data_IF_672188547560
#
_entry.id   IF_672188547560
#
_cell.length_a   1.000
_cell.length_b   1.000
_cell.length_c   1.000
_cell.angle_alpha   90.00
_cell.angle_beta   90.00
_cell.angle_gamma   90.00
#
_symmetry.space_group_name_H-M   'P 1'
#
loop_
_entity.id
_entity.type
_entity.pdbx_description
1 polymer ?
#
# COMPACT_ATOMS: atom_id res chain seq x y z
N UNK A 1 -18.27 -3.90 13.51
CA UNK A 1 -16.91 -4.31 13.21
C UNK A 1 -16.15 -2.71 13.49
N UNK A 2 -14.96 -2.10 14.19
CA UNK A 2 -14.80 -0.77 14.42
C UNK A 2 -13.89 -0.28 13.62
N UNK A 3 -14.15 0.97 13.36
CA UNK A 3 -13.09 1.47 12.36
C UNK A 3 -11.89 1.81 13.30
N UNK A 4 -11.99 1.91 14.48
CA UNK A 4 -10.28 1.78 15.37
C UNK A 4 -9.54 0.25 15.40
N UNK A 5 -10.50 -0.83 15.59
CA UNK A 5 -9.35 -1.86 15.28
C UNK A 5 -9.06 -1.95 13.52
N UNK A 6 -9.89 -1.66 12.83
CA UNK A 6 -9.48 -1.54 11.28
C UNK A 6 -8.13 -0.85 11.00
N UNK A 7 -7.74 0.74 11.55
CA UNK A 7 -6.76 1.84 12.03
C UNK A 7 -5.57 1.10 12.61
N UNK A 8 -5.76 0.46 13.88
CA UNK A 8 -4.93 -0.15 14.56
C UNK A 8 -4.09 -1.67 13.78
N UNK A 9 -4.93 -2.51 12.72
CA UNK A 9 -4.55 -2.92 11.82
C UNK A 9 -3.61 -2.54 10.77
N UNK A 10 -3.80 -1.68 10.34
CA UNK A 10 -3.46 -0.57 9.25
C UNK A 10 -2.15 -0.33 9.76
N UNK A 11 -1.79 0.40 10.70
CA UNK A 11 -0.58 0.76 11.62
C UNK A 11 0.37 -0.47 11.72
N UNK A 12 -0.39 -1.73 11.91
CA UNK A 12 0.80 -2.53 12.30
C UNK A 12 1.19 -3.25 11.53
N UNK A 13 0.38 -3.49 10.30
CA UNK A 13 0.82 -3.96 8.68
C UNK A 13 1.87 -2.95 8.49
N UNK A 14 1.83 -1.38 8.42
CA UNK A 14 2.44 -0.30 7.85
C UNK A 14 3.78 -0.70 8.49
N UNK A 15 4.24 -0.69 9.85
CA UNK A 15 4.96 -0.91 10.86
C UNK A 15 6.34 -1.95 10.17
N UNK A 16 5.37 -3.29 9.49
CA UNK A 16 6.34 -4.26 9.05
C UNK A 16 6.57 -4.51 7.78
N UNK A 17 6.22 -3.61 7.10
CA UNK A 17 6.16 -3.29 5.96
C UNK A 17 7.72 -2.03 5.73
N UNK A 18 7.47 -1.27 6.82
CA UNK A 18 9.18 -0.18 6.86
C UNK A 18 10.15 -1.11 7.44
N UNK A 19 9.76 -1.95 8.26
CA UNK A 19 10.92 -3.01 8.74
C UNK A 19 11.50 -3.97 8.19
N UNK A 20 10.85 -4.47 6.97
CA UNK A 20 10.92 -5.31 5.81
C UNK A 20 11.86 -4.67 4.85
N UNK A 21 11.52 -3.06 4.39
CA UNK A 21 12.23 -2.26 3.66
C UNK A 21 13.66 -1.79 4.74
N UNK A 22 13.77 -2.23 5.48
CA UNK A 22 14.79 -1.47 5.85
C UNK A 22 15.87 -2.66 6.13
N UNK A 23 15.51 -3.61 6.10
CA UNK A 23 15.97 -5.13 5.79
C UNK A 23 16.23 -5.46 4.41
N UNK A 24 15.76 -4.77 3.44
CA UNK A 24 15.71 -4.42 2.34
C UNK A 24 17.17 -3.82 1.64
N UNK A 25 17.21 -2.99 2.36
CA UNK A 25 18.79 -2.25 2.25
C UNK A 25 20.04 -2.47 2.81
N UNK A 26 20.01 -3.51 3.86
CA UNK A 26 20.86 -4.29 4.32
C UNK A 26 20.82 -5.76 3.43
N UNK A 27 19.97 -6.31 2.75
CA UNK A 27 19.98 -7.69 2.13
C UNK A 27 19.04 -7.42 0.87
N UNK A 28 19.58 -6.94 -0.58
CA UNK A 28 18.67 -6.63 -1.24
C UNK A 28 18.01 -8.11 -1.59
N UNK A 29 17.12 -8.83 -1.54
CA UNK A 29 16.34 -10.19 -1.55
C UNK A 29 14.88 -10.03 -2.26
N UNK A 30 14.39 -10.47 -3.43
CA UNK A 30 13.30 -10.00 -3.91
C UNK A 30 12.09 -10.06 -2.59
N UNK A 31 11.93 -11.73 -2.27
CA UNK A 31 11.38 -12.19 -1.38
C UNK A 31 10.74 -10.88 -0.61
N UNK A 32 11.89 -9.94 0.12
CA UNK A 32 11.83 -9.41 1.04
C UNK A 32 10.76 -8.23 0.39
N UNK A 33 11.07 -7.65 -0.77
CA UNK A 33 10.17 -6.82 -1.38
C UNK A 33 8.82 -6.93 -1.77
N UNK A 34 8.82 -8.38 -2.07
CA UNK A 34 6.91 -8.99 -2.59
C UNK A 34 6.70 -8.86 -0.82
N UNK A 35 7.00 -9.18 0.34
CA UNK A 35 6.56 -8.82 1.55
C UNK A 35 6.05 -7.13 1.91
N UNK A 36 7.12 -6.82 1.49
CA UNK A 36 6.90 -4.88 1.68
C UNK A 36 5.69 -4.68 0.95
N UNK A 37 5.31 -5.34 -0.18
CA UNK A 37 4.13 -4.88 -1.22
C UNK A 37 2.86 -5.75 -0.46
N UNK A 38 3.42 -6.90 0.19
CA UNK A 38 1.88 -7.73 0.68
C UNK A 38 1.44 -7.19 2.01
N UNK A 39 2.58 -6.15 2.73
CA UNK A 39 2.32 -5.74 4.22
C UNK A 39 2.07 -4.40 3.75
N UNK A 40 2.28 -3.89 3.18
CA UNK A 40 1.62 -2.21 2.25
C UNK A 40 0.23 -2.18 1.74
N UNK A 41 0.18 -3.36 1.15
CA UNK A 41 -1.39 -3.60 0.75
C UNK A 41 -2.54 -4.08 1.61
N UNK A 42 -1.64 -4.54 2.56
CA UNK A 42 -2.80 -5.15 4.13
C UNK A 42 -3.16 -3.32 4.55
N UNK A 43 -2.05 -3.43 5.07
CA UNK A 43 -1.99 -1.19 5.56
C UNK A 43 -3.22 -0.66 5.06
N UNK A 44 -2.70 -0.54 3.48
CA UNK A 44 -4.03 0.19 2.71
C UNK A 44 -4.87 -0.42 2.79
N UNK A 45 -5.50 -1.46 2.21
CA UNK A 45 -6.55 -2.31 2.20
C UNK A 45 -7.65 -1.83 4.17
N UNK A 46 -6.47 -2.37 5.12
CA UNK A 46 -6.92 -1.33 6.08
C UNK A 46 -7.55 -0.48 6.66
N UNK A 47 -6.73 0.91 5.88
CA UNK A 47 -7.02 2.28 5.94
C UNK A 47 -8.21 2.39 5.37
N UNK A 48 -8.83 2.46 4.19
CA UNK A 48 -9.69 2.01 3.19
C UNK A 48 -11.01 1.94 4.01
N UNK A 49 -11.21 0.22 4.86
CA UNK A 49 -12.49 0.17 5.50
C UNK A 49 -12.15 1.18 6.73
N UNK A 50 -11.29 1.15 7.18
CA UNK A 50 -11.41 2.09 8.10
C UNK A 50 -12.21 3.39 8.17
N UNK A 51 -11.56 4.28 7.11
CA UNK A 51 -12.26 5.39 6.19
C UNK A 51 -13.87 5.00 6.41
N UNK A 52 -14.26 3.86 5.78
CA UNK A 52 -15.81 3.67 5.06
C UNK A 52 -15.81 3.71 6.13
N UNK A 53 -15.84 2.57 7.60
CA UNK A 53 -16.87 2.42 8.37
C UNK A 53 -16.78 3.93 9.03
N UNK A 54 -15.66 4.62 9.12
CA UNK A 54 -15.74 6.01 9.86
C UNK A 54 -16.91 6.86 9.36
N UNK A 55 -17.36 7.03 8.11
CA UNK A 55 -18.09 7.61 7.64
C UNK A 55 -19.68 7.12 7.56
N UNK A 56 -19.57 5.92 7.77
CA UNK A 56 -21.23 5.10 7.84
C UNK A 56 -21.00 4.73 6.52
N UNK A 57 -20.20 4.80 5.20
CA UNK A 57 -20.04 4.38 3.71
C UNK A 57 -20.52 3.43 3.72
N UNK A 58 -21.52 2.90 2.96
CA UNK A 58 -21.03 1.53 2.67
C UNK A 58 -20.87 1.46 1.32
N UNK A 59 -19.81 0.47 1.10
CA UNK A 59 -19.26 1.13 -0.75
C UNK A 59 -17.64 -0.30 -0.89
N UNK A 60 -17.20 0.35 -2.03
CA UNK A 60 -15.95 -1.01 -2.36
C UNK A 60 -14.25 0.85 -2.50
N UNK A 61 -13.32 -0.10 -2.96
CA UNK A 61 -12.54 1.22 -3.29
C UNK A 61 -13.09 2.22 -4.28
N UNK A 62 -13.57 2.22 -5.09
CA UNK A 62 -14.11 3.39 -5.81
C UNK A 62 -15.03 4.27 -4.92
N UNK A 63 -16.09 3.81 -4.06
CA UNK A 63 -16.48 5.10 -3.08
C UNK A 63 -15.80 5.43 -2.42
N UNK A 64 -14.62 5.08 -1.65
CA UNK A 64 -13.51 5.52 -1.09
C UNK A 64 -12.72 6.31 -1.96
N UNK A 65 -12.47 6.24 -3.43
CA UNK A 65 -12.01 7.19 -3.98
C UNK A 65 -12.25 8.25 -3.93
N UNK A 66 -13.67 8.46 -4.62
CA UNK A 66 -14.66 9.43 -4.85
C UNK A 66 -15.56 10.09 -3.84
N UNK A 67 -15.55 9.46 -2.84
CA UNK A 67 -16.38 10.21 -2.13
C UNK A 67 -15.64 10.33 -0.67
N UNK A 68 -15.16 9.77 0.45
CA UNK A 68 -14.44 9.64 1.30
C UNK A 68 -12.61 10.29 1.37
N UNK A 69 -12.10 9.45 1.05
CA UNK A 69 -10.20 9.98 0.58
C UNK A 69 -10.19 11.34 0.35
N UNK A 70 -11.39 12.05 -0.57
CA UNK A 70 -10.63 13.62 -1.00
C UNK A 70 -11.08 14.48 0.18
N UNK A 71 -11.99 14.16 1.33
CA UNK A 71 -12.23 15.00 2.35
C UNK A 71 -11.33 14.97 3.67
N UNK A 72 -10.15 13.46 3.51
CA UNK A 72 -9.25 13.91 4.68
C UNK A 72 -8.49 13.72 3.70
N UNK A 73 -7.78 13.44 2.92
CA UNK A 73 -6.70 12.75 2.14
C UNK A 73 -5.80 13.95 1.12
N UNK A 74 -4.40 13.75 0.96
CA UNK A 74 -4.41 14.90 -0.53
C UNK A 74 -4.50 13.80 -1.66
N UNK A 75 -4.33 14.18 -2.87
CA UNK A 75 -4.39 13.19 -4.02
C UNK A 75 -3.21 12.42 -4.27
N UNK A 76 -1.57 12.65 -3.16
CA UNK A 76 -0.83 11.87 -3.75
C UNK A 76 -0.98 10.77 -2.48
N UNK A 77 -1.67 10.91 -1.40
CA UNK A 77 -1.72 10.16 -0.39
C UNK A 77 -2.56 9.05 -0.77
N UNK A 78 -3.73 9.60 -1.58
CA UNK A 78 -4.96 8.42 -2.35
C UNK A 78 -3.91 7.77 -3.75
N UNK A 79 -3.51 8.52 -4.02
CA UNK A 79 -2.13 8.14 -5.01
C UNK A 79 -1.33 6.52 -4.70
N UNK A 80 -0.80 7.16 -2.92
CA UNK A 80 -0.02 5.72 -2.29
C UNK A 80 -0.80 4.96 -2.05
N UNK A 81 -2.13 5.11 -1.76
CA UNK A 81 -3.14 4.06 -0.77
C UNK A 81 -3.61 2.84 -1.97
N UNK A 82 -4.18 3.67 -2.90
CA UNK A 82 -4.49 2.94 -4.32
C UNK A 82 -3.23 2.21 -4.80
N UNK A 83 -1.89 3.19 -5.07
CA UNK A 83 -0.92 1.95 -6.10
C UNK A 83 -0.53 1.14 -4.89
N UNK A 84 -0.52 1.22 -3.89
CA UNK A 84 0.04 -0.47 -3.13
C UNK A 84 -1.02 -1.72 -3.69
N UNK A 85 -1.98 -0.91 -3.50
CA UNK A 85 -3.24 -2.06 -4.04
C UNK A 85 -3.25 -2.40 -5.25
N UNK A 86 -3.16 -1.85 -6.24
CA UNK A 86 -2.78 -1.90 -7.72
C UNK A 86 -1.46 -3.28 -8.00
N UNK A 87 -0.46 -2.30 -7.57
CA UNK A 87 0.36 -3.18 -7.14
C UNK A 87 0.80 -4.47 -6.69
N UNK A 88 0.15 -4.98 -5.53
CA UNK A 88 0.03 -6.29 -5.21
C UNK A 88 -0.78 -7.06 -6.16
N UNK A 89 -2.20 -6.61 -6.74
CA UNK A 89 -3.03 -6.95 -7.61
C UNK A 89 -1.79 -7.51 -9.07
N UNK A 90 -1.34 -6.25 -9.31
CA UNK A 90 -0.65 -6.92 -10.32
C UNK A 90 0.82 -8.34 -9.89
N UNK A 91 1.65 -8.27 -8.80
CA UNK A 91 2.08 -9.16 -8.17
C UNK A 91 1.48 -10.45 -8.37
N UNK A 92 0.43 -10.27 -7.86
CA UNK A 92 -0.08 -11.96 -7.87
C UNK A 92 -0.40 -12.19 -9.13
N UNK A 93 -0.55 -11.72 -10.06
CA UNK A 93 -1.21 -11.84 -11.97
C UNK A 93 0.33 -12.05 -12.38
N UNK A 94 1.36 -11.88 -12.00
CA UNK A 94 2.73 -11.54 -12.28
C UNK A 94 3.26 -13.39 -12.86
N UNK A 95 3.43 -13.44 -14.06
CA UNK A 95 3.86 -14.88 -14.70
C UNK A 95 5.32 -15.32 -13.98
N UNK A 96 6.28 -13.94 -14.06
CA UNK A 96 7.27 -13.97 -13.55
C UNK A 96 7.99 -12.38 -13.09
N UNK A 97 8.86 -13.18 -12.01
CA UNK A 97 8.98 -11.44 -11.10
C UNK A 97 10.20 -11.85 -10.89
N UNK A 98 11.60 -10.36 -11.05
CA UNK A 98 12.45 -10.67 -11.26
C UNK A 98 13.31 -9.29 -10.38
N UNK A 99 14.15 -9.17 -9.38
CA UNK A 99 14.81 -7.93 -9.01
C UNK A 99 16.12 -7.99 -9.85
N UNK A 100 16.24 -6.68 -10.00
CA UNK A 100 17.96 -6.26 -10.72
C UNK A 100 17.84 -4.90 -10.34
N UNK A 101 19.04 -4.19 -10.04
CA UNK A 101 19.14 -2.96 -9.79
C UNK A 101 18.58 -2.14 -9.24
N UNK A 102 17.59 -2.55 -8.39
CA UNK A 102 17.00 -2.11 -7.53
C UNK A 102 15.30 -1.49 -7.96
N UNK A 103 15.04 -2.76 -9.32
CA UNK A 103 13.64 -2.69 -9.76
C UNK A 103 13.34 -3.93 -9.66
N UNK A 104 11.90 -3.97 -9.07
CA UNK A 104 11.26 -5.18 -9.61
C UNK A 104 10.34 -5.74 -10.93
N UNK A 105 10.57 -6.62 -11.97
CA UNK A 105 10.04 -6.49 -12.80
C UNK A 105 9.30 -7.53 -12.96
N UNK A 106 7.82 -7.25 -13.17
CA UNK A 106 6.76 -7.87 -13.18
C UNK A 106 6.27 -8.08 -14.60
N UNK A 107 5.92 -8.81 -15.01
CA UNK A 107 5.43 -9.55 -16.32
C UNK A 107 3.63 -10.16 -15.96
N UNK A 108 2.74 -9.03 -16.57
CA UNK A 108 1.47 -8.83 -16.45
C UNK A 108 0.39 -8.83 -17.76
N UNK A 109 0.51 -9.81 -17.77
CA UNK A 109 -0.85 -10.24 -19.21
C UNK A 109 0.34 -10.08 -20.22
N UNK A 110 1.48 -9.98 -20.58
CA UNK A 110 2.60 -9.79 -21.82
C UNK A 110 2.84 -8.89 -21.94
N UNK A 111 2.73 -7.86 -20.96
CA UNK A 111 3.59 -6.84 -20.64
C UNK A 111 4.66 -6.51 -19.32
N UNK A 112 5.78 -5.81 -19.26
CA UNK A 112 6.33 -5.77 -18.54
C UNK A 112 6.19 -4.39 -17.76
N UNK A 113 6.06 -4.62 -16.07
CA UNK A 113 5.60 -3.24 -15.39
C UNK A 113 7.21 -3.12 -14.40
N UNK A 114 7.62 -1.93 -14.74
CA UNK A 114 8.85 -2.07 -13.82
C UNK A 114 8.19 -0.87 -12.76
N UNK A 115 8.73 -1.65 -11.39
CA UNK A 115 8.70 -0.99 -9.99
C UNK A 115 10.35 -0.74 -9.35
N UNK A 116 10.35 0.60 -9.38
CA UNK A 116 11.79 0.96 -8.38
C UNK A 116 11.55 0.90 -7.21
N UNK A 117 12.48 0.47 -6.24
CA UNK A 117 12.41 0.25 -4.97
C UNK A 117 12.15 1.80 -4.06
N UNK A 118 13.13 2.75 -4.89
CA UNK A 118 12.63 3.84 -4.69
C UNK A 118 10.91 5.12 -4.91
N UNK A 119 10.42 4.20 -5.88
CA UNK A 119 9.06 4.40 -5.64
C UNK A 119 8.03 3.39 -4.64
N UNK A 120 8.73 2.32 -4.76
CA UNK A 120 7.53 1.38 -3.32
C UNK A 120 8.26 2.48 -2.09
N UNK A 121 9.35 2.85 -2.00
CA UNK A 121 9.70 3.13 -0.34
C UNK A 121 8.35 4.72 -0.92
N UNK A 122 7.89 5.80 -1.49
CA UNK A 122 7.30 6.89 -1.62
C UNK A 122 5.72 6.45 -0.97
N UNK A 123 5.61 5.53 -1.45
CA UNK A 123 4.41 4.74 -1.67
C UNK A 123 3.89 4.66 -0.14
N UNK A 124 5.06 3.74 0.14
CA UNK A 124 5.02 3.63 1.57
C UNK A 124 5.15 4.90 2.58
N UNK A 125 5.92 5.47 2.36
CA UNK A 125 5.63 6.76 2.93
C UNK A 125 4.36 7.68 3.55
N UNK A 126 3.52 7.94 1.68
CA UNK A 126 2.70 8.11 1.55
C UNK A 126 1.73 7.38 2.68
N UNK A 127 1.64 6.40 2.67
CA UNK A 127 0.68 5.60 3.73
C UNK A 127 0.94 5.85 4.58
N UNK A 128 2.44 6.46 5.75
CA UNK A 128 3.05 6.78 6.60
C UNK A 128 1.97 8.24 7.22
N UNK A 129 1.74 9.16 6.32
CA UNK A 129 1.67 10.40 6.54
C UNK A 129 -0.12 10.06 6.61
N UNK A 130 -0.57 9.31 5.59
CA UNK A 130 -2.27 8.88 5.94
C UNK A 130 -2.55 8.27 7.09
N UNK A 131 -1.52 7.25 8.28
CA UNK A 131 -1.94 7.07 9.23
C UNK A 131 -1.64 8.01 10.19
N UNK A 132 -0.51 8.48 9.87
CA UNK A 132 -0.41 9.83 10.88
C UNK A 132 -1.58 11.21 11.08
N UNK A 133 -2.03 11.30 9.80
CA UNK A 133 -3.12 12.33 9.89
C UNK A 133 -4.19 11.57 10.21
N UNK A 134 -4.94 10.49 10.11
CA UNK A 134 -6.17 9.77 10.75
C UNK A 134 -6.12 9.73 12.16
N UNK A 135 -5.14 9.54 12.93
CA UNK A 135 -4.76 10.02 14.33
C UNK A 135 -5.55 11.47 14.87
N UNK A 136 -5.63 12.45 14.36
CA UNK A 136 -5.75 13.61 14.08
C UNK A 136 -6.82 14.53 13.80
N UNK A 137 -7.70 13.37 13.16
CA UNK A 137 -9.17 13.68 12.70
C UNK A 137 -10.37 12.58 13.83
#
# INVERSE_FOLDING_TARGET
MDYREEFYSARWHLDVAKRMLGVYDEYAEKRVLVGVIREGAKSAGKLVRAFLIREGAKGNLQTFMIDVAPRYLSEEEICGVVGILNLERDQKLARVEFVRNDKVLLEVGGKWKILEVSRLREIIGHIGSVVENFRQV
#
